data_IF_072677210797
#
_entry.id   IF_072677210797
#
_cell.length_a   1.000
_cell.length_b   1.000
_cell.length_c   1.000
_cell.angle_alpha   90.00
_cell.angle_beta   90.00
_cell.angle_gamma   90.00
#
_symmetry.space_group_name_H-M   'P 1'
#
loop_
_entity.id
_entity.type
_entity.pdbx_description
1 polymer ?
#
# COMPACT_ATOMS: atom_id res chain seq x y z
N UNK A 1 -9.81 -11.82 13.63
CA UNK A 1 -9.35 -12.43 14.69
C UNK A 1 -8.56 -13.31 14.31
N UNK A 2 -7.48 -12.96 15.94
CA UNK A 2 -6.58 -14.24 15.28
C UNK A 2 -6.86 -15.35 16.06
N UNK A 3 -6.51 -16.70 15.55
CA UNK A 3 -7.11 -17.56 16.64
C UNK A 3 -6.22 -17.76 17.10
N UNK A 4 -4.72 -17.52 17.49
CA UNK A 4 -3.12 -18.18 18.04
C UNK A 4 -3.24 -17.69 19.31
N UNK A 5 -3.05 -15.92 18.94
CA UNK A 5 -2.74 -14.95 19.42
C UNK A 5 -3.42 -13.98 20.18
N UNK A 6 -4.74 -14.47 20.39
CA UNK A 6 -5.78 -13.64 21.45
C UNK A 6 -6.24 -12.52 21.02
N UNK A 7 -5.79 -12.03 19.70
CA UNK A 7 -6.03 -10.43 19.09
C UNK A 7 -7.50 -10.40 18.70
N UNK A 8 -8.40 -8.98 19.58
CA UNK A 8 -9.76 -9.34 19.24
C UNK A 8 -9.89 -7.88 19.64
N UNK A 9 -10.85 -6.79 18.67
CA UNK A 9 -11.64 -5.82 19.09
C UNK A 9 -12.69 -6.03 18.50
N UNK A 10 -13.68 -5.47 18.86
CA UNK A 10 -15.10 -4.70 18.24
C UNK A 10 -15.48 -3.21 17.98
N UNK A 11 -15.43 -2.97 16.71
CA UNK A 11 -15.69 -1.44 16.63
C UNK A 11 -16.75 -1.43 15.96
N UNK A 12 -17.98 -0.35 16.66
CA UNK A 12 -19.41 0.14 15.65
C UNK A 12 -19.32 1.46 15.63
N UNK A 13 -19.35 1.44 14.14
CA UNK A 13 -19.96 3.18 13.85
C UNK A 13 -20.64 3.04 13.01
N UNK A 14 -21.67 4.29 13.46
CA UNK A 14 -23.01 4.52 12.56
C UNK A 14 -22.45 5.48 10.78
N UNK A 15 -21.52 5.69 10.91
CA UNK A 15 -21.09 6.46 9.91
C UNK A 15 -20.75 5.88 8.62
N UNK A 16 -21.21 6.96 7.41
CA UNK A 16 -20.67 6.19 5.67
C UNK A 16 -19.24 6.16 5.69
N UNK A 17 -18.07 6.91 6.30
CA UNK A 17 -16.89 6.66 6.57
C UNK A 17 -15.96 6.28 7.66
N UNK A 18 -16.73 5.14 8.13
CA UNK A 18 -16.71 4.34 9.14
C UNK A 18 -15.47 3.55 8.88
N UNK A 19 -14.84 2.97 7.81
CA UNK A 19 -13.90 1.47 7.49
C UNK A 19 -12.72 2.57 7.54
N UNK A 20 -12.47 3.78 7.24
CA UNK A 20 -11.31 4.21 7.76
C UNK A 20 -11.02 4.85 8.80
N UNK A 21 -11.91 5.52 9.87
CA UNK A 21 -11.93 5.09 11.29
C UNK A 21 -11.44 4.30 11.63
N UNK A 22 -12.24 2.99 11.89
CA UNK A 22 -12.20 1.88 12.26
C UNK A 22 -10.48 1.23 12.31
N UNK A 23 -10.59 1.65 11.14
CA UNK A 23 -8.87 1.09 10.49
C UNK A 23 -7.64 1.64 11.53
N UNK A 24 -8.29 2.82 11.90
CA UNK A 24 -7.36 4.07 12.44
C UNK A 24 -6.95 3.53 14.11
N UNK A 25 -8.99 3.43 14.56
CA UNK A 25 -8.90 2.70 16.19
C UNK A 25 -8.33 1.41 16.21
N UNK A 26 -8.34 0.89 15.28
CA UNK A 26 -7.90 -0.57 15.42
C UNK A 26 -6.27 -0.95 15.44
N UNK A 27 -5.70 0.32 14.80
CA UNK A 27 -4.12 0.52 14.77
C UNK A 27 -3.61 0.72 16.02
N UNK A 28 -4.60 2.10 16.50
CA UNK A 28 -4.24 2.49 18.24
C UNK A 28 -4.65 1.46 18.99
N UNK A 29 -5.19 0.73 19.13
CA UNK A 29 -5.77 -0.46 19.90
C UNK A 29 -4.59 -1.73 19.86
N UNK A 30 -3.98 -1.83 18.22
CA UNK A 30 -2.59 -2.69 18.42
C UNK A 30 -1.44 -2.19 18.60
N UNK A 31 -1.50 -0.65 18.46
CA UNK A 31 -0.23 -0.12 19.41
C UNK A 31 -0.19 -0.29 20.22
N UNK A 32 -1.13 0.20 21.61
CA UNK A 32 -1.05 -0.40 22.92
C UNK A 32 -1.04 -1.36 23.36
N UNK A 33 -1.55 -2.47 22.89
CA UNK A 33 -1.38 -3.82 23.15
C UNK A 33 -0.54 -5.06 22.79
N UNK A 34 0.86 -3.97 21.92
CA UNK A 34 1.54 -4.27 21.28
C UNK A 34 1.33 -6.05 20.08
N UNK A 35 -0.13 -5.72 19.44
CA UNK A 35 -0.32 -6.33 18.55
C UNK A 35 0.37 -6.85 17.27
N UNK A 36 1.16 -8.45 17.19
CA UNK A 36 2.25 -7.72 15.89
C UNK A 36 1.32 -8.02 14.53
N UNK A 37 1.93 -7.96 13.35
CA UNK A 37 1.32 -7.77 12.29
C UNK A 37 -0.25 -6.44 11.91
N UNK A 38 -0.28 -5.77 13.22
CA UNK A 38 -1.54 -4.82 12.44
C UNK A 38 -0.96 -3.24 12.68
N UNK A 39 0.33 -3.22 12.89
CA UNK A 39 0.76 -1.46 12.50
C UNK A 39 1.21 -1.69 11.40
N UNK A 40 1.19 -0.58 10.31
CA UNK A 40 1.71 -0.06 8.95
C UNK A 40 3.46 -0.43 9.31
N UNK A 41 3.83 -1.35 7.96
CA UNK A 41 4.88 -1.95 8.30
C UNK A 41 5.83 -0.70 7.34
N UNK A 42 6.67 0.08 8.13
CA UNK A 42 7.40 0.71 7.49
C UNK A 42 8.82 0.26 6.68
N UNK A 43 8.91 0.89 5.31
CA UNK A 43 9.90 0.37 4.31
C UNK A 43 10.95 1.44 4.45
N UNK A 44 12.13 0.84 4.19
CA UNK A 44 13.28 1.59 3.51
C UNK A 44 12.95 1.21 2.63
N UNK A 45 13.46 2.53 1.64
CA UNK A 45 13.67 3.44 0.16
C UNK A 45 15.11 2.46 -0.36
N UNK A 46 14.65 1.48 -1.17
CA UNK A 46 16.14 1.26 -1.59
C UNK A 46 16.70 1.27 -3.39
N UNK A 47 17.23 2.29 -3.09
CA UNK A 47 17.84 2.34 -5.19
C UNK A 47 17.92 1.52 -5.92
N UNK A 48 16.82 1.72 -6.93
CA UNK A 48 16.95 0.81 -8.00
C UNK A 48 17.96 1.59 -9.29
N UNK A 49 18.47 0.59 -9.52
CA UNK A 49 19.36 0.67 -11.19
C UNK A 49 18.66 1.42 -12.65
N UNK A 50 18.40 2.13 -13.23
CA UNK A 50 17.67 2.51 -14.26
C UNK A 50 17.25 1.52 -15.02
N UNK A 51 18.86 0.65 -15.46
CA UNK A 51 18.32 0.01 -16.57
C UNK A 51 17.42 -1.52 -16.16
N UNK A 52 17.55 -1.57 -14.56
CA UNK A 52 16.53 -2.66 -14.20
C UNK A 52 14.80 -2.23 -14.10
N UNK A 53 14.97 -0.60 -13.74
CA UNK A 53 13.61 -0.07 -14.07
C UNK A 53 13.01 -0.03 -15.20
N UNK A 54 13.37 0.33 -16.06
CA UNK A 54 13.04 0.27 -17.49
C UNK A 54 12.35 -1.10 -18.01
N UNK A 55 12.97 -2.52 -17.43
CA UNK A 55 12.42 -3.39 -17.55
C UNK A 55 11.14 -3.55 -17.06
N UNK A 56 10.65 -3.01 -16.06
CA UNK A 56 9.72 -3.58 -15.58
C UNK A 56 8.21 -2.24 -16.43
N UNK A 57 8.95 -1.20 -16.77
CA UNK A 57 7.83 -0.15 -17.85
C UNK A 57 7.28 -0.61 -18.57
N UNK A 58 5.61 -0.79 -18.88
CA UNK A 58 5.02 -1.21 -19.92
C UNK A 58 3.54 -1.57 -19.51
N UNK A 59 2.96 -1.96 -20.08
CA UNK A 59 1.19 -2.07 -20.09
C UNK A 59 0.91 -3.93 -19.61
N UNK A 60 0.21 -3.81 -18.86
CA UNK A 60 0.12 -4.94 -18.04
C UNK A 60 -1.75 -5.15 -17.72
N UNK A 61 -1.82 -6.39 -18.54
CA UNK A 61 -3.66 -6.90 -18.36
C UNK A 61 -3.82 -6.85 -16.85
N UNK A 62 -4.48 -6.43 -16.28
CA UNK A 62 -5.36 -6.85 -14.75
C UNK A 62 -7.06 -7.24 -15.06
N UNK A 63 -7.21 -8.45 -14.15
CA UNK A 63 -8.79 -9.08 -14.58
C UNK A 63 -8.64 -9.20 -15.71
N UNK A 64 -10.45 -8.95 -16.11
CA UNK A 64 -10.71 -9.21 -17.82
C UNK A 64 -10.58 -8.14 -18.77
N UNK A 65 -10.47 -6.75 -18.13
CA UNK A 65 -10.21 -5.70 -19.21
C UNK A 65 -9.98 -4.54 -18.39
N UNK A 66 -8.89 -4.35 -17.61
CA UNK A 66 -8.36 -3.71 -16.79
C UNK A 66 -7.07 -3.55 -17.09
N UNK A 67 -6.25 -2.29 -17.51
CA UNK A 67 -5.18 -2.04 -18.12
C UNK A 67 -4.38 -1.23 -17.29
N UNK A 68 -2.98 -1.79 -16.43
CA UNK A 68 -2.17 -0.98 -15.45
C UNK A 68 -1.02 -0.59 -16.23
N UNK A 69 -0.67 0.25 -16.67
CA UNK A 69 0.38 1.24 -16.83
C UNK A 69 1.36 1.54 -15.99
N UNK A 70 2.61 1.11 -15.70
CA UNK A 70 3.72 1.69 -15.74
C UNK A 70 5.03 2.25 -16.18
N UNK A 71 4.81 3.00 -15.71
CA UNK A 71 5.99 4.31 -16.22
C UNK A 71 7.44 4.90 -15.79
N UNK A 72 8.09 5.62 -16.40
CA UNK A 72 9.53 5.12 -16.00
C UNK A 72 9.83 6.95 -16.23
N UNK A 73 9.89 8.06 -14.97
CA UNK A 73 9.87 9.26 -15.45
C UNK A 73 11.35 9.62 -14.57
N UNK A 74 12.65 9.97 -14.87
CA UNK A 74 13.79 10.48 -14.29
C UNK A 74 13.79 9.64 -12.96
N UNK A 75 14.18 8.73 -13.23
CA UNK A 75 14.10 7.17 -12.51
C UNK A 75 13.26 7.00 -11.11
N UNK A 76 12.23 7.35 -11.35
CA UNK A 76 10.45 7.27 -10.91
C UNK A 76 9.71 6.52 -11.36
N UNK A 77 9.70 5.27 -10.80
CA UNK A 77 8.14 4.60 -11.01
C UNK A 77 7.14 5.19 -10.94
N UNK A 78 5.92 5.15 -11.78
CA UNK A 78 4.75 5.04 -11.81
C UNK A 78 3.83 4.44 -12.38
N UNK A 79 2.03 4.51 -11.33
CA UNK A 79 1.71 3.26 -11.43
C UNK A 79 0.29 3.74 -11.72
N UNK A 80 -0.39 3.81 -13.13
CA UNK A 80 -1.76 4.63 -13.27
C UNK A 80 -2.73 3.29 -13.94
N UNK A 81 -3.73 3.12 -13.67
CA UNK A 81 -4.76 2.15 -14.04
C UNK A 81 -6.15 3.37 -14.70
N UNK A 82 -7.04 2.92 -15.55
CA UNK A 82 -8.07 3.08 -15.92
C UNK A 82 -9.25 4.15 -15.01
N UNK A 83 -8.93 3.70 -13.98
CA UNK A 83 -10.07 4.09 -12.32
C UNK A 83 -8.65 4.86 -11.47
N UNK A 84 -7.81 5.08 -11.84
CA UNK A 84 -6.81 5.92 -10.71
C UNK A 84 -6.18 6.78 -11.51
N UNK A 85 -5.36 8.06 -10.49
CA UNK A 85 -4.58 8.79 -10.81
C UNK A 85 -3.05 8.39 -11.20
N UNK A 86 -2.47 8.74 -11.54
CA UNK A 86 -0.62 8.24 -11.83
C UNK A 86 -0.50 8.81 -10.43
N UNK A 87 0.10 7.17 -9.91
CA UNK A 87 0.68 6.92 -8.16
C UNK A 87 2.43 6.59 -8.78
N UNK A 88 2.97 7.23 -7.77
CA UNK A 88 4.51 6.96 -7.47
C UNK A 88 4.57 5.80 -6.85
N UNK A 89 5.67 4.70 -7.86
CA UNK A 89 5.78 3.22 -6.49
C UNK A 89 7.33 4.15 -5.91
N UNK A 90 7.14 3.45 -4.95
CA UNK A 90 8.86 3.44 -3.70
C UNK A 90 9.38 2.36 -4.37
N UNK A 91 10.57 1.69 -4.76
CA UNK A 91 11.29 0.55 -4.60
C UNK A 91 11.63 0.49 -2.90
N UNK A 92 11.59 -0.69 -2.75
CA UNK A 92 11.88 -1.30 -1.44
C UNK A 92 12.74 -2.76 -1.24
N UNK A 93 12.51 -3.18 -2.99
CA UNK A 93 13.62 -4.49 -3.17
C UNK A 93 13.43 -4.00 -4.82
N UNK A 94 14.27 -5.25 -5.61
CA UNK A 94 14.72 -5.23 -6.57
C UNK A 94 13.31 -5.41 -7.90
N UNK A 95 12.30 -5.97 -7.17
CA UNK A 95 11.06 -6.45 -7.76
C UNK A 95 10.05 -6.00 -6.92
N UNK A 96 10.13 -5.63 -5.65
CA UNK A 96 9.29 -4.67 -4.76
C UNK A 96 8.91 -3.29 -4.80
N UNK A 97 7.95 -2.91 -5.02
CA UNK A 97 7.50 -1.72 -4.78
C UNK A 97 5.93 -1.92 -3.74
N UNK A 98 5.99 -0.15 -3.22
CA UNK A 98 5.03 0.37 -2.36
C UNK A 98 4.15 1.33 -2.46
N UNK A 99 2.97 2.11 -2.21
CA UNK A 99 2.41 3.12 -2.54
C UNK A 99 2.89 3.66 -0.96
N UNK A 100 2.55 4.83 -1.49
CA UNK A 100 3.46 5.86 -0.34
C UNK A 100 1.24 5.93 0.34
N UNK A 101 0.94 5.82 1.88
CA UNK A 101 -0.35 5.64 2.80
C UNK A 101 -0.17 7.67 2.10
N UNK A 102 -1.37 7.84 2.14
CA UNK A 102 -1.43 9.60 2.06
C UNK A 102 -1.74 9.53 3.26
N UNK A 103 -0.78 10.27 4.03
CA UNK A 103 -1.39 11.31 5.03
C UNK A 103 -2.05 12.25 5.35
N UNK A 104 -3.20 12.03 6.34
CA UNK A 104 -4.20 13.07 6.16
C UNK A 104 -3.37 14.21 7.21
N UNK A 105 -3.94 15.20 7.40
CA UNK A 105 -3.46 16.04 7.83
C UNK A 105 -4.91 16.71 8.55
#
# INVERSE_FOLDING_TARGET
WHKTDGYGAVIVSNSSNGLELEREIFRSIANVYGWKGYLPQQYEIMEVKRELLEKYAGRYLIGSDNVLTISLDDNVMYMQTSETDRVKLFPVAHDKFVLKEKKEN
#
